data_IF_540355911744
#
_entry.id   IF_540355911744
#
_cell.length_a   1.000
_cell.length_b   1.000
_cell.length_c   1.000
_cell.angle_alpha   90.00
_cell.angle_beta   90.00
_cell.angle_gamma   90.00
#
_symmetry.space_group_name_H-M   'P 1'
#
loop_
_entity.id
_entity.type
_entity.pdbx_description
1 polymer ?
#
# COMPACT_ATOMS: atom_id res chain seq x y z
N UNK A 1 -11.44 -14.05 21.47
CA UNK A 1 -10.30 -14.27 20.62
C UNK A 1 -10.98 -13.15 18.86
N UNK A 2 -10.04 -12.19 19.07
CA UNK A 2 -10.32 -11.40 17.62
C UNK A 2 -9.32 -12.38 17.43
N UNK A 3 -10.05 -13.06 16.01
CA UNK A 3 -9.06 -14.32 14.90
C UNK A 3 -8.91 -13.61 13.97
N UNK A 4 -7.46 -13.18 13.54
CA UNK A 4 -7.17 -12.86 13.10
C UNK A 4 -7.11 -12.96 11.09
N UNK A 5 -7.53 -12.18 10.19
CA UNK A 5 -7.94 -12.62 8.85
C UNK A 5 -6.95 -12.64 8.35
N UNK A 6 -6.69 -13.70 7.47
CA UNK A 6 -5.41 -14.57 6.58
C UNK A 6 -6.08 -13.98 5.28
N UNK A 7 -5.39 -13.48 4.49
CA UNK A 7 -5.33 -12.70 2.90
C UNK A 7 -3.95 -13.05 2.36
N UNK A 8 -4.31 -13.97 1.20
CA UNK A 8 -3.07 -14.53 0.74
C UNK A 8 -3.14 -13.71 -0.70
N UNK A 9 -1.71 -12.85 -0.85
CA UNK A 9 -1.74 -12.38 -2.03
C UNK A 9 -0.77 -13.15 -3.42
N UNK A 10 -1.21 -13.19 -4.38
CA UNK A 10 -0.90 -14.06 -5.80
C UNK A 10 -0.10 -13.14 -6.59
N UNK A 11 0.70 -13.72 -7.65
CA UNK A 11 1.45 -13.16 -8.25
C UNK A 11 1.00 -11.95 -9.51
N UNK A 12 -0.43 -12.66 -9.69
CA UNK A 12 -1.17 -11.96 -10.59
C UNK A 12 -2.48 -10.85 -9.89
N UNK A 13 -1.78 -10.40 -8.88
CA UNK A 13 -2.19 -9.72 -7.51
C UNK A 13 -4.06 -9.97 -7.16
N UNK A 14 -4.05 -11.19 -7.15
CA UNK A 14 -5.27 -11.89 -6.68
C UNK A 14 -5.11 -11.86 -5.30
N UNK A 15 -6.18 -11.45 -4.49
CA UNK A 15 -5.95 -12.05 -2.90
C UNK A 15 -7.14 -12.78 -3.19
N UNK A 16 -7.02 -13.72 -2.11
CA UNK A 16 -7.91 -14.77 -1.78
C UNK A 16 -7.49 -14.61 -0.16
N UNK A 17 -9.10 -14.81 0.49
CA UNK A 17 -9.61 -14.67 1.84
C UNK A 17 -9.84 -15.99 2.23
N UNK A 18 -8.55 -16.23 3.06
CA UNK A 18 -8.45 -18.10 3.97
C UNK A 18 -10.09 -18.26 4.36
N UNK A 19 -10.75 -17.15 5.16
CA UNK A 19 -11.69 -17.20 6.39
C UNK A 19 -13.17 -17.55 5.06
N UNK A 20 -13.30 -16.72 4.31
CA UNK A 20 -14.51 -16.70 3.21
C UNK A 20 -14.06 -18.20 2.32
N UNK A 21 -12.60 -18.44 2.06
CA UNK A 21 -11.97 -19.16 0.63
C UNK A 21 -12.77 -19.00 -0.50
N UNK A 22 -12.05 -17.62 -0.81
CA UNK A 22 -12.45 -16.50 -2.37
C UNK A 22 -11.85 -16.04 -2.45
N UNK A 23 -11.94 -15.18 -3.90
CA UNK A 23 -11.47 -14.16 -3.88
C UNK A 23 -11.76 -12.97 -3.41
N UNK A 24 -10.88 -12.11 -3.17
CA UNK A 24 -11.48 -10.64 -2.74
C UNK A 24 -10.75 -9.13 -3.50
N UNK A 25 -11.51 -8.31 -3.31
CA UNK A 25 -10.63 -7.12 -3.62
C UNK A 25 -10.00 -6.14 -3.12
N UNK A 26 -9.00 -5.18 -2.83
CA UNK A 26 -8.80 -3.79 -2.48
C UNK A 26 -10.01 -3.42 -1.34
N UNK A 27 -11.30 -3.25 -2.31
CA UNK A 27 -12.00 -2.31 -1.27
C UNK A 27 -12.67 -3.06 -0.52
N UNK A 28 -12.92 -4.58 -0.55
CA UNK A 28 -13.62 -5.38 0.50
C UNK A 28 -12.50 -5.88 1.21
N UNK A 29 -11.35 -5.71 1.53
CA UNK A 29 -10.24 -5.49 2.67
C UNK A 29 -10.48 -4.43 2.93
N UNK A 30 -10.23 -3.26 2.69
CA UNK A 30 -10.62 -1.77 3.32
C UNK A 30 -12.17 -1.94 4.36
N UNK A 31 -12.68 -2.67 3.23
CA UNK A 31 -14.38 -2.83 4.18
C UNK A 31 -14.29 -3.72 5.20
N UNK A 32 -13.65 -4.86 5.36
CA UNK A 32 -13.28 -5.45 6.51
C UNK A 32 -12.45 -4.77 7.58
N UNK A 33 -11.43 -4.40 7.02
CA UNK A 33 -11.05 -3.48 8.31
C UNK A 33 -11.35 -2.15 8.77
N UNK A 34 -12.55 -1.50 7.74
CA UNK A 34 -13.35 -0.56 8.32
C UNK A 34 -14.75 -0.84 9.56
N UNK A 35 -14.88 -1.98 9.36
CA UNK A 35 -15.70 -2.85 10.57
C UNK A 35 -15.03 -3.38 11.65
N UNK A 36 -13.49 -2.89 12.04
CA UNK A 36 -13.44 -3.38 12.60
C UNK A 36 -12.59 -4.71 12.69
N UNK A 37 -12.23 -5.17 12.14
CA UNK A 37 -11.74 -6.77 11.65
C UNK A 37 -10.39 -6.72 11.71
N UNK A 38 -9.68 -7.04 12.12
CA UNK A 38 -8.14 -7.15 12.20
C UNK A 38 -7.85 -8.35 10.88
N UNK A 39 -6.96 -7.70 9.86
CA UNK A 39 -6.45 -8.41 9.02
C UNK A 39 -4.84 -9.31 8.85
N UNK A 40 -4.43 -10.09 8.20
CA UNK A 40 -2.89 -10.39 7.61
C UNK A 40 -2.99 -10.97 6.39
N UNK A 41 -2.20 -9.61 5.72
CA UNK A 41 -2.09 -10.13 3.99
C UNK A 41 -0.38 -10.88 4.10
N UNK A 42 -0.59 -11.94 3.32
CA UNK A 42 0.60 -12.22 3.28
C UNK A 42 0.90 -12.83 1.53
N UNK A 43 2.44 -12.65 1.35
CA UNK A 43 2.58 -13.06 -0.29
C UNK A 43 2.56 -14.61 -0.07
N UNK A 44 1.98 -14.87 -1.12
CA UNK A 44 2.05 -16.52 -1.77
C UNK A 44 3.39 -16.97 -1.50
N UNK A 45 4.40 -16.35 -2.27
CA UNK A 45 5.53 -17.01 -2.96
C UNK A 45 6.71 -16.43 -2.07
N UNK A 46 6.31 -15.47 -1.41
CA UNK A 46 7.75 -14.93 -0.56
C UNK A 46 7.90 -15.36 0.82
N UNK A 47 6.27 -15.40 1.48
CA UNK A 47 5.58 -15.59 3.04
C UNK A 47 5.67 -15.04 3.62
N UNK A 48 6.24 -13.46 3.23
CA UNK A 48 6.53 -12.56 3.83
C UNK A 48 5.05 -11.95 4.16
N UNK A 49 4.65 -11.24 5.72
CA UNK A 49 4.17 -10.19 5.84
C UNK A 49 4.00 -8.72 4.70
N UNK A 50 3.05 -8.45 3.81
CA UNK A 50 2.94 -7.10 3.09
C UNK A 50 1.62 -6.94 3.55
N UNK A 51 1.15 -6.53 5.02
CA UNK A 51 -0.21 -5.99 5.56
C UNK A 51 -0.04 -4.46 5.74
N UNK A 52 1.13 -3.92 5.81
CA UNK A 52 1.37 -2.79 5.90
C UNK A 52 1.52 -1.76 4.30
N UNK A 53 2.06 -2.66 3.48
CA UNK A 53 2.34 -2.55 2.38
C UNK A 53 0.84 -2.71 1.57
N UNK A 54 -0.09 -3.22 1.91
CA UNK A 54 -1.44 -3.63 1.42
C UNK A 54 -2.00 -2.52 1.65
N UNK A 55 -2.18 -1.96 3.12
CA UNK A 55 -2.98 -0.95 3.41
C UNK A 55 -2.87 0.49 2.88
N UNK A 56 -1.11 0.99 2.82
CA UNK A 56 -0.52 2.25 2.09
C UNK A 56 -1.24 2.02 0.84
N UNK A 57 -1.41 1.04 -0.08
CA UNK A 57 -1.66 0.34 -1.36
C UNK A 57 -3.22 0.94 -1.48
N UNK A 58 -3.81 0.82 -0.51
CA UNK A 58 -5.26 0.80 -0.30
C UNK A 58 -5.78 2.09 0.14
N UNK A 59 -4.90 2.70 0.89
CA UNK A 59 -5.54 4.14 1.29
C UNK A 59 -4.87 5.28 -0.28
N UNK A 60 -3.75 4.90 -0.95
CA UNK A 60 -3.81 5.18 -2.50
C UNK A 60 -4.90 5.12 -3.36
N UNK A 61 -5.49 4.20 -3.58
CA UNK A 61 -6.60 4.11 -4.28
C UNK A 61 -7.80 4.54 -3.98
N UNK A 62 -7.64 4.69 -2.28
CA UNK A 62 -8.89 5.84 -1.75
C UNK A 62 -8.66 7.07 -2.35
N UNK A 63 -7.66 8.12 -2.50
CA UNK A 63 -7.20 8.71 -2.51
C UNK A 63 -7.06 9.37 -4.28
N UNK A 64 -7.50 8.10 -5.26
CA UNK A 64 -7.11 8.11 -6.48
C UNK A 64 -8.46 8.24 -6.60
N UNK A 65 -9.70 7.70 -5.91
CA UNK A 65 -10.74 7.36 -6.27
C UNK A 65 -11.57 8.64 -5.47
N UNK A 66 -11.01 9.54 -4.84
CA UNK A 66 -11.59 10.60 -4.40
C UNK A 66 -12.29 12.02 -5.19
N UNK A 67 -13.29 12.62 -4.76
CA UNK A 67 -14.13 13.37 -5.69
C UNK A 67 -13.30 15.03 -5.05
N UNK A 68 -12.79 15.06 -4.26
CA UNK A 68 -12.29 16.06 -3.07
C UNK A 68 -10.79 16.44 -4.01
N UNK A 69 -10.96 17.66 -3.97
CA UNK A 69 -8.96 18.23 -4.27
C UNK A 69 -8.11 17.60 -3.30
N UNK A 70 -7.11 17.28 -3.85
CA UNK A 70 -5.70 16.86 -2.89
C UNK A 70 -5.33 17.85 -2.14
N UNK A 71 -4.51 17.87 -1.07
CA UNK A 71 -3.50 19.01 -0.78
C UNK A 71 -2.64 18.52 -0.83
N UNK A 72 -1.67 20.05 -1.47
CA UNK A 72 -0.62 19.75 -1.93
C UNK A 72 0.42 19.81 -0.82
N UNK A 73 0.10 20.88 0.04
CA UNK A 73 0.81 21.19 0.87
C UNK A 73 1.21 20.82 1.99
N UNK A 74 0.08 19.38 2.15
CA UNK A 74 0.10 18.99 3.42
C UNK A 74 0.86 17.49 2.84
N UNK A 75 0.97 17.44 1.57
CA UNK A 75 2.23 16.09 1.03
C UNK A 75 3.35 16.58 1.27
N UNK A 76 3.53 18.07 0.99
CA UNK A 76 5.02 18.77 0.77
C UNK A 76 5.15 18.51 2.92
N UNK A 77 4.46 18.63 3.82
CA UNK A 77 4.73 19.22 4.81
C UNK A 77 4.92 17.13 5.46
N UNK A 78 4.27 16.21 4.67
CA UNK A 78 4.76 15.01 5.36
C UNK A 78 6.46 14.73 4.72
N UNK A 79 6.53 14.86 3.64
CA UNK A 79 7.80 14.70 2.44
C UNK A 79 8.85 15.46 3.07
N UNK A 80 8.61 16.40 3.49
CA UNK A 80 9.95 17.25 4.74
C UNK A 80 9.93 17.19 6.29
N UNK A 81 8.97 15.98 6.65
CA UNK A 81 9.14 16.11 8.14
C UNK A 81 10.33 14.58 8.11
N UNK A 82 10.84 14.24 8.94
CA UNK A 82 11.99 13.93 9.55
C UNK A 82 12.34 12.86 9.03
N UNK A 83 11.65 11.67 9.30
CA UNK A 83 11.16 10.58 8.76
C UNK A 83 10.63 10.29 7.13
N UNK A 84 10.00 11.40 6.54
CA UNK A 84 9.66 11.71 5.41
C UNK A 84 9.23 10.41 5.30
N UNK A 85 7.69 9.72 5.78
CA UNK A 85 6.66 9.10 5.68
C UNK A 85 4.83 9.21 6.46
N UNK A 86 4.31 8.91 5.80
CA UNK A 86 3.16 8.57 6.22
C UNK A 86 2.95 8.58 8.17
N UNK A 87 3.79 7.50 8.21
CA UNK A 87 3.66 7.06 9.59
C UNK A 87 4.51 7.84 10.39
N UNK A 88 5.46 8.49 9.85
CA UNK A 88 5.79 9.26 10.94
C UNK A 88 5.28 10.52 11.10
N UNK A 89 4.80 10.76 10.42
CA UNK A 89 3.99 11.91 9.81
C UNK A 89 2.58 11.96 11.09
N UNK A 90 1.83 10.71 10.88
CA UNK A 90 0.51 10.11 11.84
C UNK A 90 1.58 9.89 12.97
N UNK A 91 1.91 9.55 13.30
CA UNK A 91 2.64 9.28 14.72
C UNK A 91 2.67 11.04 15.19
N UNK A 92 3.48 11.91 14.69
CA UNK A 92 3.79 13.08 15.41
C UNK A 92 2.26 13.80 15.76
N UNK A 93 1.52 13.43 14.67
CA UNK A 93 0.18 14.16 15.06
C UNK A 93 -0.73 13.47 16.43
N UNK A 94 -0.57 12.07 15.89
CA UNK A 94 -1.29 11.24 17.38
C UNK A 94 -0.57 11.43 18.68
N UNK A 95 1.44 11.98 18.93
CA UNK A 95 1.94 11.65 20.08
C UNK A 95 2.48 11.02 20.50
N UNK A 96 2.26 10.01 19.45
CA UNK A 96 2.68 8.44 19.76
C UNK A 96 4.34 8.13 19.65
N UNK A 97 5.09 7.57 20.45
CA UNK A 97 6.23 7.54 20.44
C UNK A 97 6.98 6.27 19.10
N UNK A 98 7.65 6.38 18.96
CA UNK A 98 8.29 5.13 17.83
C UNK A 98 7.92 4.03 18.79
N UNK A 99 7.74 2.65 18.04
CA UNK A 99 8.09 1.05 19.05
C UNK A 99 9.37 1.06 19.28
N UNK A 100 9.78 0.97 20.41
CA UNK A 100 11.13 0.71 20.76
C UNK A 100 11.36 -0.54 19.94
N UNK A 101 11.98 -0.31 18.81
CA UNK A 101 12.40 -1.87 17.27
C UNK A 101 13.48 -2.24 18.24
N UNK A 102 13.61 -3.46 19.20
CA UNK A 102 14.79 -4.42 19.28
C UNK A 102 14.88 -4.40 17.73
N UNK A 103 16.14 -4.28 17.31
CA UNK A 103 16.43 -4.03 15.25
C UNK A 103 16.30 -5.70 14.70
N UNK A 104 15.29 -5.41 14.48
CA UNK A 104 14.54 -6.54 12.98
C UNK A 104 15.47 -5.79 11.85
N UNK A 105 15.98 -7.03 10.74
CA UNK A 105 16.48 -6.86 10.24
C UNK A 105 15.50 -5.62 9.40
N UNK A 106 16.43 -4.77 8.29
CA UNK A 106 15.58 -3.77 7.35
C UNK A 106 15.19 -4.64 5.99
N UNK A 107 14.37 -5.21 5.88
CA UNK A 107 13.62 -6.07 4.77
C UNK A 107 13.49 -4.97 4.00
N UNK A 108 14.22 -5.13 2.97
CA UNK A 108 14.30 -3.84 1.36
C UNK A 108 13.06 -3.60 1.08
N UNK A 109 12.01 -3.19 1.46
CA UNK A 109 11.13 -2.46 0.96
C UNK A 109 11.07 -2.29 -0.66
N UNK A 110 11.80 -2.53 -1.29
CA UNK A 110 12.04 -2.76 -3.12
C UNK A 110 11.03 -3.45 -3.50
N UNK A 111 9.69 -3.19 -4.06
CA UNK A 111 9.11 -3.85 -5.21
C UNK A 111 7.41 -2.88 -5.53
N UNK A 112 7.62 -1.77 -5.82
CA UNK A 112 6.19 -0.83 -6.24
C UNK A 112 6.50 -0.09 -8.01
N UNK A 113 7.88 -0.26 -7.78
CA UNK A 113 8.07 0.25 -9.44
C UNK A 113 8.44 -1.14 -10.26
N UNK A 114 7.71 -1.87 -10.69
CA UNK A 114 8.29 -2.08 -12.30
C UNK A 114 6.90 -1.85 -13.27
N UNK A 115 5.99 -1.03 -13.31
CA UNK A 115 5.47 -0.63 -13.96
C UNK A 115 4.81 0.65 -13.92
N UNK A 116 6.32 2.14 -14.22
CA UNK A 116 6.29 3.38 -14.49
C UNK A 116 7.17 3.43 -16.05
N UNK A 117 7.06 2.34 -17.02
CA UNK A 117 7.60 3.11 -18.23
C UNK A 117 6.60 3.05 -18.64
N UNK A 118 6.09 3.73 -19.48
CA UNK A 118 5.20 4.21 -20.47
C UNK A 118 5.56 5.64 -20.74
N UNK A 119 6.01 5.95 -22.29
CA UNK A 119 6.24 6.59 -22.98
C UNK A 119 7.01 8.14 -22.69
N UNK A 120 8.11 8.32 -23.47
CA UNK A 120 8.35 9.30 -24.48
C UNK A 120 9.35 9.63 -24.98
N UNK A 121 8.91 9.01 -26.73
CA UNK A 121 9.35 9.74 -27.69
C UNK A 121 8.41 9.80 -29.03
N UNK A 122 7.61 10.96 -29.10
CA UNK A 122 7.29 11.51 -30.26
C UNK A 122 7.56 11.58 -32.00
N UNK A 123 7.08 11.23 -32.58
CA UNK A 123 7.07 11.17 -33.69
C UNK A 123 8.40 11.65 -34.99
N UNK A 124 8.83 10.93 -36.35
CA UNK A 124 8.76 11.76 -37.18
C UNK A 124 8.29 11.11 -38.25
N UNK A 125 7.45 11.48 -38.81
CA UNK A 125 7.22 10.79 -40.12
C UNK A 125 8.21 10.60 -41.36
N UNK A 126 8.65 9.65 -41.76
CA UNK A 126 9.14 9.82 -43.38
C UNK A 126 8.46 8.53 -44.07
N UNK A 127 7.80 8.99 -45.13
CA UNK A 127 7.62 8.60 -45.69
C UNK A 127 8.18 8.31 -47.07
N UNK A 128 9.02 7.37 -47.53
CA UNK A 128 9.97 6.83 -48.72
C UNK A 128 9.41 5.88 -49.91
N UNK A 129 8.32 6.04 -50.88
CA UNK A 129 8.17 5.37 -51.73
C UNK A 129 6.47 5.63 -52.67
#
# INVERSE_FOLDING_TARGET
MNDVRIIKRYQNRKLYDTHQSCYVTLEEIAQIIREGHEIQVIDNKTKNDITYMTQIQLLFDQEKKSTKPGDVELLKRVIRGEEGTFTGYIRGLEGIEAPVVEEAPAQSFNSFNSAANLNSSVETTTTLN
#
